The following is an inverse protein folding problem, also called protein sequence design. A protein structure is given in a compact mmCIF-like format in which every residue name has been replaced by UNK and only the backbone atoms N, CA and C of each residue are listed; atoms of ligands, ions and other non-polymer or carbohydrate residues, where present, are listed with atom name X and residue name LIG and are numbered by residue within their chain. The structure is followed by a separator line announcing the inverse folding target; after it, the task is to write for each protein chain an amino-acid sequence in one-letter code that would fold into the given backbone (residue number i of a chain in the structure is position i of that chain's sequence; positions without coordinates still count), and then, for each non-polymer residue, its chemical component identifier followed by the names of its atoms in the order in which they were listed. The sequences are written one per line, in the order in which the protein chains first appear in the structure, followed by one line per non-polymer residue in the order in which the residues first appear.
data_IF_351957625728
#
_entry.id   IF_351957625728
#
_cell.length_a   1.000
_cell.length_b   1.000
_cell.length_c   1.000
_cell.angle_alpha   90.00
_cell.angle_beta   90.00
_cell.angle_gamma   90.00
#
_symmetry.space_group_name_H-M   'P 1'
#
loop_
_entity.id
_entity.type
_entity.pdbx_description
1 polymer ?
#
# COMPACT_ATOMS: atom_id res chain seq x y z
N UNK A 1 83.08 -15.83 -4.90
CA UNK A 1 82.30 -15.69 -3.60
C UNK A 1 81.70 -14.64 -3.45
N UNK A 2 80.48 -14.56 -4.06
CA UNK A 2 79.20 -14.49 -3.19
C UNK A 2 78.47 -13.51 -2.66
N UNK A 3 77.96 -12.44 -3.19
CA UNK A 3 76.50 -12.11 -3.17
C UNK A 3 75.74 -12.15 -1.72
N UNK A 4 75.47 -10.55 -1.66
CA UNK A 4 74.26 -10.24 -0.74
C UNK A 4 73.75 -8.85 -1.26
N UNK A 5 72.79 -8.81 -2.13
CA UNK A 5 71.71 -7.77 -2.14
C UNK A 5 71.15 -7.69 -1.18
N UNK A 6 70.75 -6.67 -0.32
CA UNK A 6 69.89 -6.08 0.60
C UNK A 6 69.04 -4.96 0.33
N UNK A 7 67.92 -5.75 -0.24
CA UNK A 7 66.71 -4.42 -0.73
C UNK A 7 66.83 -3.25 0.52
N UNK A 8 66.62 -2.39 0.54
CA UNK A 8 65.89 -1.08 1.02
C UNK A 8 64.90 -0.68 0.96
N UNK A 9 63.68 -1.28 2.02
CA UNK A 9 62.26 -1.56 1.30
C UNK A 9 62.09 -0.10 1.30
N UNK A 10 61.69 0.41 0.67
CA UNK A 10 60.53 1.90 0.87
C UNK A 10 59.92 1.46 0.97
N UNK A 11 59.40 2.04 2.61
CA UNK A 11 57.99 2.18 2.51
C UNK A 11 56.79 3.41 2.03
N UNK A 12 56.44 2.25 0.99
CA UNK A 12 55.59 3.21 -0.05
C UNK A 12 53.91 3.18 0.89
N UNK A 13 53.70 4.88 1.42
CA UNK A 13 53.22 5.47 2.23
C UNK A 13 51.56 4.76 1.93
N UNK A 14 50.94 4.10 2.38
CA UNK A 14 49.74 3.40 2.70
C UNK A 14 48.48 4.11 2.46
N UNK A 15 48.37 5.56 3.10
CA UNK A 15 47.93 6.41 3.78
C UNK A 15 46.78 7.15 3.00
N UNK A 16 46.97 7.28 1.25
CA UNK A 16 46.03 7.21 1.04
C UNK A 16 45.08 7.24 -0.15
N UNK A 17 44.54 6.04 0.22
CA UNK A 17 43.30 5.22 -0.51
C UNK A 17 42.51 4.86 0.06
N UNK A 18 41.55 5.48 0.88
CA UNK A 18 40.49 5.22 1.81
C UNK A 18 39.74 6.01 1.83
N UNK A 19 39.28 7.09 0.68
CA UNK A 19 38.19 7.94 1.17
C UNK A 19 37.31 8.23 -0.37
N UNK A 20 36.89 6.92 -1.08
CA UNK A 20 35.59 7.35 -1.99
C UNK A 20 35.34 6.21 -2.45
N UNK A 21 34.87 4.93 -1.30
CA UNK A 21 34.14 4.26 -1.74
C UNK A 21 33.08 4.23 -0.34
N UNK A 22 32.70 5.09 0.03
CA UNK A 22 31.33 5.01 1.12
C UNK A 22 30.09 5.82 0.87
N UNK A 23 30.51 6.83 -0.65
CA UNK A 23 29.17 7.31 -0.93
C UNK A 23 27.70 6.30 -1.83
N UNK A 24 28.63 5.15 -2.12
CA UNK A 24 27.71 4.86 -3.15
C UNK A 24 26.75 3.68 -2.48
N UNK A 25 26.39 3.48 -1.36
CA UNK A 25 25.80 2.24 -0.60
C UNK A 25 24.46 3.12 0.32
N UNK A 26 23.82 4.30 -0.31
CA UNK A 26 22.60 5.08 0.39
C UNK A 26 21.29 4.87 -0.45
N UNK A 27 21.34 4.39 -1.61
CA UNK A 27 20.41 4.61 -2.04
C UNK A 27 19.28 3.61 -2.67
N UNK A 28 19.40 2.17 -1.54
CA UNK A 28 18.97 0.80 -1.90
C UNK A 28 18.42 0.35 -1.09
N UNK A 29 17.05 1.16 -0.34
CA UNK A 29 16.61 0.71 0.81
C UNK A 29 14.77 1.12 0.71
N UNK A 30 14.80 1.29 -0.47
CA UNK A 30 12.74 0.93 -0.90
C UNK A 30 12.66 -0.74 -0.92
N UNK A 31 13.30 -1.22 0.70
CA UNK A 31 12.28 -2.34 0.93
C UNK A 31 10.77 -2.42 1.49
N UNK A 32 10.31 -2.77 0.58
CA UNK A 32 8.67 -2.79 1.12
C UNK A 32 8.33 -2.94 2.40
N UNK A 33 7.64 -2.25 3.07
CA UNK A 33 7.72 -2.41 4.47
C UNK A 33 6.23 -2.75 4.72
N UNK A 34 6.35 -3.81 5.19
CA UNK A 34 4.89 -4.47 5.76
C UNK A 34 3.73 -3.38 5.54
N UNK A 35 2.48 -4.05 5.45
CA UNK A 35 1.45 -2.70 5.99
C UNK A 35 1.58 -2.54 7.61
N UNK A 36 1.42 -1.20 8.05
CA UNK A 36 1.68 -1.27 9.69
C UNK A 36 0.18 -1.85 10.29
N UNK A 37 -0.82 -1.86 9.69
CA UNK A 37 -1.88 -2.53 10.11
C UNK A 37 -2.70 -2.67 9.13
N UNK A 38 -3.94 -3.33 9.06
CA UNK A 38 -4.83 -3.97 8.32
C UNK A 38 -6.07 -3.92 9.45
N UNK A 39 -7.12 -3.55 8.88
CA UNK A 39 -8.69 -3.68 9.76
C UNK A 39 -9.26 -3.53 9.14
N UNK A 40 -10.33 -4.36 9.46
CA UNK A 40 -12.06 -3.91 9.12
C UNK A 40 -12.54 -2.25 9.89
N UNK A 41 -13.01 -1.94 9.08
CA UNK A 41 -13.79 -0.50 9.08
C UNK A 41 -15.40 -0.49 8.72
N UNK A 42 -15.87 0.44 9.25
CA UNK A 42 -17.30 0.72 9.12
C UNK A 42 -17.73 1.93 8.50
N UNK A 43 -17.64 2.17 6.98
CA UNK A 43 -18.20 3.49 6.43
C UNK A 43 -19.71 3.51 6.47
N UNK A 44 -19.94 4.93 7.06
CA UNK A 44 -21.62 5.16 6.94
C UNK A 44 -21.95 6.00 6.01
N UNK A 45 -22.48 5.51 4.65
CA UNK A 45 -23.11 6.55 3.82
C UNK A 45 -24.41 7.38 4.36
N UNK A 46 -24.58 8.54 3.41
CA UNK A 46 -25.64 9.33 3.67
C UNK A 46 -27.06 8.98 4.66
N UNK A 47 -27.40 7.86 4.10
CA UNK A 47 -28.86 7.69 4.34
C UNK A 47 -28.46 5.90 5.57
N UNK A 48 -27.68 6.37 6.39
CA UNK A 48 -27.23 5.52 7.22
C UNK A 48 -27.12 4.13 6.61
N UNK A 49 -26.82 3.43 5.61
CA UNK A 49 -26.18 2.39 5.35
C UNK A 49 -24.56 1.99 5.75
N UNK A 50 -24.47 1.23 6.32
CA UNK A 50 -23.29 0.83 6.72
C UNK A 50 -22.71 0.10 5.87
N UNK A 51 -21.78 0.61 5.16
CA UNK A 51 -20.62 0.05 4.03
C UNK A 51 -19.09 -0.85 4.90
N UNK A 52 -18.89 -2.19 4.33
CA UNK A 52 -17.93 -2.97 5.20
C UNK A 52 -16.86 -2.55 4.01
N UNK A 53 -15.67 -1.81 4.64
CA UNK A 53 -14.41 -1.87 4.46
C UNK A 53 -13.26 -2.38 5.04
N UNK A 54 -12.19 -2.71 4.19
CA UNK A 54 -10.72 -3.09 4.71
C UNK A 54 -10.11 -2.40 4.53
N UNK A 55 -9.31 -1.65 5.97
CA UNK A 55 -7.98 -0.61 5.35
C UNK A 55 -6.84 -1.35 5.72
N UNK A 56 -5.69 -0.89 4.53
CA UNK A 56 -4.48 -1.60 4.53
C UNK A 56 -3.74 -0.23 5.10
N UNK A 57 -3.32 -0.12 6.29
CA UNK A 57 -2.14 0.88 6.43
C UNK A 57 -0.41 0.89 6.14
N UNK A 58 -0.11 1.92 4.94
CA UNK A 58 1.20 2.08 4.50
C UNK A 58 1.71 2.66 5.87
N UNK A 59 3.14 1.95 5.98
CA UNK A 59 3.92 2.63 6.87
C UNK A 59 3.75 4.09 7.55
N UNK A 60 4.06 5.12 6.00
CA UNK A 60 3.99 6.54 6.70
C UNK A 60 2.84 7.15 6.11
N UNK A 61 2.45 8.75 6.53
CA UNK A 61 1.82 9.26 5.51
C UNK A 61 2.17 9.35 4.23
N UNK A 62 1.18 8.96 3.06
CA UNK A 62 1.13 9.28 1.61
C UNK A 62 -0.28 9.31 1.02
N UNK A 63 -0.28 8.98 -0.13
CA UNK A 63 -0.91 8.37 -0.99
C UNK A 63 -2.02 7.70 -0.43
N UNK A 64 -3.51 7.86 -0.94
CA UNK A 64 -4.58 6.60 -0.76
C UNK A 64 -5.21 5.98 -2.06
N UNK A 65 -5.72 5.24 -2.09
CA UNK A 65 -6.60 3.90 -3.03
C UNK A 65 -7.57 3.87 -2.26
N UNK A 66 -8.43 4.03 -3.46
CA UNK A 66 -10.08 3.87 -2.99
C UNK A 66 -10.53 2.55 -4.08
N UNK A 67 -10.46 1.37 -3.34
CA UNK A 67 -10.93 0.11 -4.31
C UNK A 67 -12.96 -0.53 -4.11
N UNK A 68 -13.18 -0.42 -5.19
CA UNK A 68 -14.59 -1.16 -4.88
C UNK A 68 -14.34 -2.22 -5.82
N UNK A 69 -15.04 -3.37 -5.30
CA UNK A 69 -14.93 -4.84 -6.04
C UNK A 69 -15.81 -4.48 -7.49
N UNK A 70 -15.61 -5.42 -8.37
CA UNK A 70 -16.21 -6.17 -9.96
C UNK A 70 -17.29 -6.48 -9.30
N UNK A 71 -18.40 -6.94 -10.27
CA UNK A 71 -19.37 -7.93 -10.15
C UNK A 71 -19.18 -9.28 -10.17
N UNK A 72 -20.15 -9.62 -8.55
CA UNK A 72 -20.09 -11.02 -8.13
C UNK A 72 -18.76 -10.93 -7.45
N UNK A 73 -18.10 -9.86 -6.81
CA UNK A 73 -17.12 -10.55 -5.88
C UNK A 73 -17.42 -9.82 -4.90
N UNK A 74 -16.72 -9.60 -3.74
CA UNK A 74 -16.59 -8.67 -2.22
C UNK A 74 -14.94 -8.05 -2.32
N UNK A 75 -14.86 -6.96 -1.23
CA UNK A 75 -13.79 -6.61 -0.63
C UNK A 75 -12.08 -7.11 -0.65
N UNK A 76 -12.75 -8.71 -0.53
CA UNK A 76 -11.63 -9.59 -0.86
C UNK A 76 -10.79 -9.61 -1.64
N UNK A 77 -11.28 -9.31 -2.78
CA UNK A 77 -10.81 -9.96 -4.12
C UNK A 77 -9.83 -8.78 -4.09
N UNK A 78 -9.49 -8.18 -3.15
CA UNK A 78 -8.43 -6.95 -3.13
C UNK A 78 -7.55 -7.06 -2.30
N UNK A 79 -7.28 -7.82 -1.23
CA UNK A 79 -6.46 -8.18 -0.37
C UNK A 79 -5.06 -8.25 -0.86
N UNK A 80 -4.85 -9.29 -1.54
CA UNK A 80 -3.33 -8.95 -2.10
C UNK A 80 -3.15 -7.82 -2.83
N UNK A 81 -3.52 -7.48 -3.12
CA UNK A 81 -3.19 -6.29 -4.35
C UNK A 81 -3.31 -4.97 -3.35
N UNK A 82 -3.88 -5.25 -1.98
CA UNK A 82 -3.91 -4.02 -1.19
C UNK A 82 -2.90 -4.26 -0.43
N UNK A 83 -2.50 -5.37 -0.02
CA UNK A 83 -1.02 -5.62 1.13
C UNK A 83 -0.03 -4.61 0.09
N UNK A 84 0.22 -5.24 -1.53
CA UNK A 84 1.03 -4.63 -2.21
C UNK A 84 1.73 -3.26 -1.91
N UNK A 85 0.29 -2.66 -2.30
CA UNK A 85 0.16 -1.41 -2.40
C UNK A 85 0.34 -0.53 -0.89
N UNK A 86 -0.11 -1.49 0.32
CA UNK A 86 0.56 -0.68 1.23
C UNK A 86 1.99 -1.08 1.48
N UNK A 87 2.24 -2.30 1.39
CA UNK A 87 4.06 -2.16 1.10
C UNK A 87 4.86 -1.33 0.97
N UNK A 88 4.11 -1.18 -0.63
CA UNK A 88 4.70 -0.16 -1.11
C UNK A 88 4.47 1.82 -0.69
N UNK A 89 3.93 2.09 0.07
CA UNK A 89 4.13 3.13 0.57
C UNK A 89 2.63 3.87 0.52
N UNK A 90 1.45 3.14 -0.44
CA UNK A 90 0.21 3.81 -0.70
C UNK A 90 -1.00 2.90 0.30
N UNK A 91 -1.73 3.83 0.71
CA UNK A 91 -2.88 3.30 1.80
C UNK A 91 -4.09 2.89 1.12
N UNK A 92 -4.55 1.40 1.46
CA UNK A 92 -5.70 0.87 0.65
C UNK A 92 -7.17 0.93 1.72
N UNK A 93 -8.21 1.50 1.01
CA UNK A 93 -9.63 0.60 1.60
C UNK A 93 -10.13 0.45 0.50
N UNK A 94 -10.15 -0.79 0.67
CA UNK A 94 -11.31 -2.00 0.13
C UNK A 94 -12.75 -2.11 0.47
N UNK A 95 -13.44 -1.55 -0.36
CA UNK A 95 -15.26 -1.66 -0.24
C UNK A 95 -15.83 -2.95 -0.64
N UNK A 96 -16.81 -3.16 0.24
CA UNK A 96 -17.67 -4.27 0.02
C UNK A 96 -19.21 -2.88 -0.54
N UNK A 97 -19.30 -3.19 -2.12
CA UNK A 97 -20.44 -1.86 -2.78
C UNK A 97 -21.17 -2.43 -1.63
N UNK A 98 -22.87 -1.50 -1.77
CA UNK A 98 -24.14 -1.94 -1.36
C UNK A 98 -25.00 -3.43 -1.27
N UNK A 99 -25.23 -4.03 -0.50
CA UNK A 99 -25.86 -5.04 -1.00
C UNK A 99 -24.72 -6.12 -1.62
N UNK A 100 -23.55 -5.77 -1.08
CA UNK A 100 -22.74 -6.95 -1.39
C UNK A 100 -21.60 -7.38 -0.06
N UNK A 101 -21.29 -8.26 0.29
CA UNK A 101 -20.38 -8.81 1.12
C UNK A 101 -21.16 -8.65 2.53
N UNK A 102 -20.66 -8.28 3.19
CA UNK A 102 -20.52 -8.01 4.38
C UNK A 102 -21.37 -6.22 4.96
N UNK A 103 -21.53 -5.55 3.41
CA UNK A 103 -22.54 -4.45 3.61
C UNK A 103 -24.09 -4.20 3.82
N UNK A 104 -24.33 -3.54 4.35
CA UNK A 104 -26.05 -3.34 4.09
C UNK A 104 -26.62 -2.99 2.70
N UNK A 105 -28.04 -2.78 2.93
CA UNK A 105 -28.83 -2.55 2.11
C UNK A 105 -29.36 -3.78 0.94
N UNK A 106 -29.98 -3.33 -0.06
CA UNK A 106 -30.31 -4.70 -0.30
C UNK A 106 -31.15 -3.66 -2.01
N UNK A 107 -30.85 -4.91 -3.09
CA UNK A 107 -31.21 -4.84 -4.22
C UNK A 107 -32.92 -6.05 -4.66
N UNK A 108 -33.69 -5.46 -4.01
CA UNK A 108 -35.08 -6.21 -3.74
C UNK A 108 -35.65 -5.84 -4.87
N UNK A 109 -36.07 -4.93 -5.97
CA UNK A 109 -36.63 -4.59 -6.92
C UNK A 109 -35.76 -3.75 -8.30
N UNK A 110 -36.07 -3.96 -9.32
CA UNK A 110 -35.76 -3.40 -10.63
C UNK A 110 -35.04 -1.53 -10.24
N UNK A 111 -36.16 -0.97 -9.35
CA UNK A 111 -36.44 0.83 -9.44
C UNK A 111 -35.07 0.49 -8.08
N UNK A 112 -35.11 -0.13 -7.05
CA UNK A 112 -34.04 0.00 -6.12
C UNK A 112 -32.55 -0.16 -6.66
N UNK A 113 -32.52 -1.05 -7.97
CA UNK A 113 -31.50 -1.18 -8.30
C UNK A 113 -30.89 0.26 -9.33
N UNK A 114 -31.89 0.12 -9.90
CA UNK A 114 -31.51 1.92 -10.90
C UNK A 114 -31.21 2.99 -10.14
N UNK A 115 -32.11 2.97 -9.17
CA UNK A 115 -32.21 4.35 -8.16
C UNK A 115 -30.45 4.22 -7.21
N UNK A 116 -30.03 3.16 -7.09
CA UNK A 116 -28.68 3.29 -6.38
C UNK A 116 -27.60 3.44 -7.41
N UNK A 117 -27.94 2.95 -8.46
CA UNK A 117 -26.52 4.17 -9.92
C UNK A 117 -26.83 5.33 -9.80
N UNK A 118 -27.92 5.84 -9.45
CA UNK A 118 -28.11 7.08 -9.92
C UNK A 118 -28.42 7.99 -8.41
N UNK A 119 -28.04 7.86 -7.54
CA UNK A 119 -28.04 8.12 -5.88
C UNK A 119 -27.51 7.60 -5.14
N UNK A 120 -27.55 6.33 -4.88
CA UNK A 120 -26.97 5.61 -3.82
C UNK A 120 -25.44 5.91 -4.49
N UNK A 121 -24.94 4.98 -5.45
CA UNK A 121 -23.56 4.88 -5.82
C UNK A 121 -22.54 6.25 -5.30
N UNK A 122 -23.17 7.48 -5.76
CA UNK A 122 -22.22 8.72 -6.02
C UNK A 122 -22.03 8.69 -4.20
N UNK A 123 -23.26 8.70 -3.17
CA UNK A 123 -23.73 8.82 -2.13
C UNK A 123 -22.37 7.94 -1.20
N UNK A 124 -22.51 7.02 -1.64
CA UNK A 124 -21.09 5.88 -1.15
C UNK A 124 -20.31 5.88 -1.48
N UNK A 125 -19.86 6.05 -2.66
CA UNK A 125 -18.84 6.67 -3.06
C UNK A 125 -17.96 8.00 -2.41
N UNK A 126 -18.71 8.89 -1.90
CA UNK A 126 -18.57 10.06 -0.96
C UNK A 126 -18.47 9.78 -0.15
N UNK A 127 -18.95 9.21 0.67
CA UNK A 127 -18.71 8.41 1.94
C UNK A 127 -17.29 7.77 2.23
N UNK A 128 -17.14 6.79 1.66
CA UNK A 128 -16.24 6.04 1.28
C UNK A 128 -14.63 6.81 1.20
N UNK A 129 -14.63 7.52 0.65
CA UNK A 129 -13.39 9.12 -0.38
C UNK A 129 -12.97 9.95 1.54
N UNK A 130 -14.08 10.24 2.30
CA UNK A 130 -13.50 10.83 3.16
C UNK A 130 -12.74 10.52 4.33
#
# INVERSE_FOLDING_TARGET
MTLMHLIRNKHMNVRRIFSFAVTIIAASQLAAQPAKSVRVVDVKSADGTILKGTYFAAANPGPGVLLFHQSNRTRKSWDELAAQLAAIGIHVLTVDSRAHGESGGKYDTEANRAAYWKTGWPSDLEAAFQ
#
